data_IF_714726308978
#
_entry.id   IF_714726308978
#
_cell.length_a   1.000
_cell.length_b   1.000
_cell.length_c   1.000
_cell.angle_alpha   90.00
_cell.angle_beta   90.00
_cell.angle_gamma   90.00
#
_symmetry.space_group_name_H-M   'P 1'
#
loop_
_entity.id
_entity.type
_entity.pdbx_description
1 polymer ?
#
# COMPACT_ATOMS: atom_id res chain seq x y z
N UNK A 1 17.59 -32.14 23.13
CA UNK A 1 16.17 -31.75 22.50
C UNK A 1 16.99 -30.72 22.38
N UNK A 2 16.72 -30.24 20.97
CA UNK A 2 16.77 -28.71 19.97
C UNK A 2 16.57 -27.75 20.96
N UNK A 3 17.15 -26.58 20.59
CA UNK A 3 17.49 -25.66 21.30
C UNK A 3 15.94 -24.90 20.84
N UNK A 4 15.50 -25.18 19.98
CA UNK A 4 14.44 -24.52 19.38
C UNK A 4 12.82 -25.03 19.36
N UNK A 5 12.88 -26.46 19.73
CA UNK A 5 11.84 -27.50 19.91
C UNK A 5 10.76 -27.12 20.72
N UNK A 6 10.80 -26.05 22.05
CA UNK A 6 9.75 -25.76 22.83
C UNK A 6 9.32 -24.45 21.66
N UNK A 7 10.12 -23.83 20.66
CA UNK A 7 9.26 -22.98 20.20
C UNK A 7 8.05 -22.96 19.19
N UNK A 8 7.86 -24.04 18.99
CA UNK A 8 6.31 -24.62 18.11
C UNK A 8 5.00 -24.96 19.61
N UNK A 9 5.47 -25.37 20.67
CA UNK A 9 4.71 -26.03 21.72
C UNK A 9 3.60 -24.84 22.17
N UNK A 10 2.57 -25.45 22.76
CA UNK A 10 1.65 -24.74 23.29
C UNK A 10 2.11 -23.70 24.27
N UNK A 11 1.65 -22.11 24.17
CA UNK A 11 2.41 -21.18 25.20
C UNK A 11 1.35 -22.09 27.01
N UNK A 12 0.75 -22.68 27.13
CA UNK A 12 0.39 -22.73 28.87
C UNK A 12 1.02 -24.16 29.13
N UNK A 13 2.02 -24.57 28.17
CA UNK A 13 3.00 -26.12 28.68
C UNK A 13 3.66 -25.44 29.33
N UNK A 14 4.47 -26.44 29.92
CA UNK A 14 5.58 -26.27 31.00
C UNK A 14 6.86 -26.63 29.59
N UNK A 15 6.97 -27.45 29.09
CA UNK A 15 7.57 -27.29 27.93
C UNK A 15 8.33 -25.71 27.81
N UNK A 16 7.06 -24.88 26.94
CA UNK A 16 6.78 -24.06 26.09
C UNK A 16 7.71 -22.37 27.03
N UNK A 17 7.07 -22.59 28.86
CA UNK A 17 7.69 -21.77 29.85
C UNK A 17 9.27 -22.01 29.98
N UNK A 18 9.58 -23.36 29.95
CA UNK A 18 11.40 -23.57 30.67
C UNK A 18 11.84 -23.37 29.21
N UNK A 19 11.65 -23.04 28.24
CA UNK A 19 11.95 -22.76 26.62
C UNK A 19 12.21 -21.71 26.60
N UNK A 20 11.56 -20.56 26.86
CA UNK A 20 11.45 -19.30 27.23
C UNK A 20 12.43 -18.68 28.22
N UNK A 21 12.52 -19.59 29.31
CA UNK A 21 13.34 -19.24 30.43
C UNK A 21 14.49 -19.35 30.05
N UNK A 22 15.21 -20.73 29.40
CA UNK A 22 16.39 -20.99 28.49
C UNK A 22 16.55 -19.86 27.73
N UNK A 23 15.95 -19.32 26.89
CA UNK A 23 16.20 -18.19 26.03
C UNK A 23 16.48 -16.95 26.51
N UNK A 24 15.62 -16.25 27.46
CA UNK A 24 16.15 -15.45 28.35
C UNK A 24 16.96 -15.44 29.09
N UNK A 25 17.79 -16.14 29.96
CA UNK A 25 18.94 -16.75 30.22
C UNK A 25 19.75 -16.55 29.67
N UNK A 26 19.95 -17.12 27.98
CA UNK A 26 20.98 -16.95 27.09
C UNK A 26 20.99 -15.52 26.91
N UNK A 27 20.22 -14.92 26.76
CA UNK A 27 19.89 -13.65 26.13
C UNK A 27 20.64 -12.79 27.60
N UNK A 28 20.73 -12.50 28.45
CA UNK A 28 20.91 -12.10 29.65
C UNK A 28 22.68 -12.36 30.01
N UNK A 29 22.74 -13.36 29.75
CA UNK A 29 24.64 -13.72 30.03
C UNK A 29 24.95 -13.17 28.41
N UNK A 30 24.72 -12.73 27.23
CA UNK A 30 25.31 -12.35 26.22
C UNK A 30 25.13 -11.27 25.81
N UNK A 31 24.67 -10.11 27.22
CA UNK A 31 24.20 -8.46 26.77
C UNK A 31 25.19 -7.55 27.51
N UNK A 32 25.30 -6.34 26.94
CA UNK A 32 26.11 -4.96 27.15
C UNK A 32 25.60 -4.57 28.99
N UNK A 33 26.20 -3.64 29.07
CA UNK A 33 25.91 -3.18 30.66
C UNK A 33 24.44 -1.79 30.67
N UNK A 34 23.39 -2.21 29.82
CA UNK A 34 22.43 -1.63 30.03
C UNK A 34 20.82 -1.84 30.29
N UNK A 35 20.83 -3.57 30.45
CA UNK A 35 20.17 -4.12 30.94
C UNK A 35 19.11 -4.73 30.22
N UNK A 36 18.90 -3.98 28.88
CA UNK A 36 17.64 -4.26 28.12
C UNK A 36 18.04 -5.41 26.68
N UNK A 37 16.91 -5.88 26.79
CA UNK A 37 17.08 -7.22 25.49
C UNK A 37 16.37 -6.81 24.62
N UNK A 38 16.60 -7.40 23.02
CA UNK A 38 15.38 -6.88 22.10
C UNK A 38 14.68 -8.25 22.10
N UNK A 39 13.08 -7.92 22.01
CA UNK A 39 11.76 -8.94 21.83
C UNK A 39 11.56 -9.25 20.79
N UNK A 40 11.91 -10.78 20.76
CA UNK A 40 11.50 -11.99 19.67
C UNK A 40 10.36 -12.27 19.43
N UNK A 41 9.27 -11.17 20.40
CA UNK A 41 7.69 -11.77 20.21
C UNK A 41 6.92 -11.48 19.15
N UNK A 42 6.09 -12.44 18.79
CA UNK A 42 5.48 -12.48 17.21
C UNK A 42 4.55 -10.56 17.32
N UNK A 43 4.99 -9.64 18.53
CA UNK A 43 4.15 -8.76 17.97
C UNK A 43 5.59 -7.62 17.99
N UNK A 44 6.49 -7.75 18.67
CA UNK A 44 7.67 -6.98 18.50
C UNK A 44 8.83 -7.49 17.24
N UNK A 45 8.94 -8.52 17.18
CA UNK A 45 9.87 -8.99 15.98
C UNK A 45 11.04 -8.40 15.77
N UNK A 46 12.01 -8.20 17.02
CA UNK A 46 13.04 -7.90 17.06
C UNK A 46 13.77 -6.18 17.12
N UNK A 47 12.39 -5.66 16.67
CA UNK A 47 12.30 -4.02 16.83
C UNK A 47 12.49 -3.74 18.14
N UNK A 48 12.24 -4.02 19.03
CA UNK A 48 11.96 -3.50 20.76
C UNK A 48 12.83 -3.98 21.56
N UNK A 49 13.88 -2.97 22.48
CA UNK A 49 14.47 -3.31 23.41
C UNK A 49 13.63 -3.11 24.82
N UNK A 50 13.13 -4.05 25.63
CA UNK A 50 12.83 -4.06 26.84
C UNK A 50 13.78 -4.68 27.92
N UNK A 51 12.77 -4.49 28.83
CA UNK A 51 13.95 -5.30 30.51
C UNK A 51 13.04 -6.36 29.99
N UNK A 52 13.97 -7.65 30.49
CA UNK A 52 13.88 -9.24 30.72
C UNK A 52 12.48 -9.45 31.37
N UNK A 53 12.09 -9.07 32.53
CA UNK A 53 10.69 -9.09 32.82
C UNK A 53 9.55 -8.80 31.51
N UNK A 54 9.54 -7.82 31.33
CA UNK A 54 8.58 -7.38 29.90
C UNK A 54 9.09 -8.07 29.09
N UNK A 55 9.90 -8.87 28.64
CA UNK A 55 10.63 -9.57 27.31
C UNK A 55 9.97 -10.83 27.99
N UNK A 56 9.43 -11.36 29.59
CA UNK A 56 8.95 -12.42 29.67
C UNK A 56 7.98 -12.66 29.42
N UNK A 57 7.20 -11.79 29.94
CA UNK A 57 5.35 -11.61 29.83
C UNK A 57 5.04 -11.62 28.35
N UNK A 58 5.76 -10.59 27.46
CA UNK A 58 5.21 -10.78 26.39
C UNK A 58 5.76 -12.04 25.49
N UNK A 59 6.31 -13.20 25.73
CA UNK A 59 6.30 -14.53 24.92
C UNK A 59 5.71 -15.32 25.46
N UNK A 60 5.18 -15.18 26.94
CA UNK A 60 3.95 -16.08 27.43
C UNK A 60 2.87 -15.42 26.47
N UNK A 61 2.84 -14.33 26.29
CA UNK A 61 1.31 -13.32 26.31
C UNK A 61 1.35 -13.92 24.57
N UNK A 62 2.44 -13.23 23.71
CA UNK A 62 2.34 -13.23 22.25
C UNK A 62 2.39 -14.36 21.51
N UNK A 63 4.05 -14.97 21.74
CA UNK A 63 4.99 -16.31 21.81
C UNK A 63 5.88 -15.65 21.06
N UNK A 64 6.52 -16.79 21.06
CA UNK A 64 8.13 -16.12 20.29
C UNK A 64 8.03 -16.28 18.98
N UNK A 65 8.59 -15.79 17.75
CA UNK A 65 8.98 -15.71 16.80
C UNK A 65 9.32 -16.91 15.98
N UNK A 66 8.62 -18.10 15.54
CA UNK A 66 8.83 -19.66 15.38
C UNK A 66 10.34 -19.77 14.37
N UNK A 67 10.42 -18.48 13.23
CA UNK A 67 11.57 -18.75 12.47
C UNK A 67 12.92 -17.72 13.27
N UNK A 68 13.03 -18.19 14.18
CA UNK A 68 14.32 -16.58 15.08
C UNK A 68 14.54 -17.84 15.63
N UNK A 69 15.02 -18.60 14.84
CA UNK A 69 15.68 -20.34 15.44
C UNK A 69 17.34 -20.41 15.68
N UNK A 70 17.63 -19.15 15.08
CA UNK A 70 19.29 -18.46 15.37
C UNK A 70 18.97 -17.31 16.58
N UNK A 71 19.45 -16.83 17.53
CA UNK A 71 19.59 -16.29 18.35
C UNK A 71 20.67 -15.25 18.04
N UNK A 72 20.56 -14.85 16.78
CA UNK A 72 21.78 -13.67 17.07
C UNK A 72 22.22 -12.35 17.24
N UNK A 73 20.94 -12.22 17.19
CA UNK A 73 20.42 -10.48 17.85
C UNK A 73 20.95 -10.39 19.48
N UNK A 74 21.35 -11.65 20.09
CA UNK A 74 21.40 -12.38 21.06
C UNK A 74 22.83 -12.48 21.34
N UNK A 75 23.85 -12.76 20.70
CA UNK A 75 24.68 -13.23 20.64
C UNK A 75 25.17 -14.32 19.88
N UNK A 76 24.45 -14.96 19.74
CA UNK A 76 24.73 -16.62 19.33
C UNK A 76 25.44 -16.39 17.78
N UNK A 77 26.78 -17.16 17.63
CA UNK A 77 27.38 -17.36 16.40
C UNK A 77 26.92 -18.58 16.00
N UNK A 78 26.79 -18.42 14.45
CA UNK A 78 26.91 -19.71 13.64
C UNK A 78 28.30 -20.37 13.18
N UNK A 79 28.33 -22.10 13.96
CA UNK A 79 29.69 -22.63 13.26
C UNK A 79 29.95 -23.60 12.25
N UNK A 80 29.73 -23.20 10.83
CA UNK A 80 30.03 -24.21 10.02
C UNK A 80 31.04 -25.60 10.31
N UNK A 81 30.40 -26.71 10.25
CA UNK A 81 31.33 -28.01 10.56
C UNK A 81 30.75 -28.81 9.70
N UNK A 82 32.32 -29.18 8.71
CA UNK A 82 32.60 -30.01 7.62
C UNK A 82 32.52 -31.56 7.94
N UNK A 83 31.94 -32.20 7.33
CA UNK A 83 32.59 -33.97 7.04
C UNK A 83 31.59 -34.44 5.83
N UNK A 84 31.57 -34.70 4.80
CA UNK A 84 32.41 -35.19 3.65
C UNK A 84 31.28 -36.73 3.54
N UNK A 85 31.70 -37.39 2.04
CA UNK A 85 31.95 -37.19 1.04
C UNK A 85 30.95 -37.20 -0.01
N UNK A 86 31.15 -37.45 -1.48
CA UNK A 86 32.44 -37.28 -2.56
C UNK A 86 31.99 -37.49 -3.94
N UNK A 87 32.60 -36.38 -4.55
CA UNK A 87 32.82 -36.98 -5.72
C UNK A 87 32.24 -35.28 -6.75
N UNK A 88 32.70 -34.54 -7.23
CA UNK A 88 32.84 -33.55 -8.29
C UNK A 88 31.95 -33.64 -9.44
N UNK A 89 32.00 -32.56 -10.21
CA UNK A 89 31.87 -30.63 -10.43
C UNK A 89 31.13 -30.46 -11.37
N UNK A 90 29.67 -29.43 -10.70
CA UNK A 90 29.16 -28.59 -11.59
C UNK A 90 27.58 -27.68 -11.25
N UNK A 91 28.11 -26.52 -11.12
CA UNK A 91 27.53 -25.76 -11.15
C UNK A 91 25.79 -25.34 -10.58
N UNK A 92 25.62 -24.14 -9.81
CA UNK A 92 24.50 -23.56 -9.45
C UNK A 92 23.89 -23.34 -8.19
N UNK A 93 24.55 -22.60 -7.45
CA UNK A 93 23.83 -22.04 -6.45
C UNK A 93 21.94 -21.60 -6.96
N UNK A 94 21.15 -22.20 -6.19
CA UNK A 94 19.85 -21.96 -6.13
C UNK A 94 19.92 -21.80 -4.47
N UNK A 95 19.67 -20.42 -3.95
CA UNK A 95 19.10 -20.21 -2.69
C UNK A 95 17.99 -19.76 -2.89
N UNK A 96 16.97 -20.16 -2.59
CA UNK A 96 15.49 -20.11 -2.21
C UNK A 96 14.79 -18.95 -1.09
N UNK A 97 15.72 -17.55 -1.27
CA UNK A 97 14.96 -16.86 -0.31
C UNK A 97 13.42 -16.61 -0.32
N UNK A 98 12.84 -16.90 1.06
CA UNK A 98 11.50 -15.92 0.97
C UNK A 98 11.13 -14.61 0.87
N UNK A 99 9.96 -14.23 0.74
CA UNK A 99 10.26 -13.09 0.19
C UNK A 99 10.14 -11.61 1.32
N UNK A 100 11.46 -10.98 1.15
CA UNK A 100 11.74 -9.53 1.98
C UNK A 100 10.34 -8.88 2.20
N UNK A 101 10.66 -8.22 3.29
CA UNK A 101 9.52 -6.95 3.40
C UNK A 101 9.53 -6.01 2.66
N UNK A 102 10.57 -5.95 2.03
CA UNK A 102 11.04 -5.26 0.43
C UNK A 102 9.99 -5.77 -0.71
N UNK A 103 9.78 -6.96 -0.56
CA UNK A 103 8.91 -7.63 -1.39
C UNK A 103 7.81 -7.06 -1.49
N UNK A 104 7.31 -6.99 -0.26
CA UNK A 104 5.94 -6.72 0.37
C UNK A 104 5.42 -4.98 -0.48
N UNK A 105 6.70 -4.28 0.26
CA UNK A 105 6.41 -2.71 0.00
C UNK A 105 5.80 -2.25 -1.33
N UNK A 106 6.86 -3.34 -1.99
CA UNK A 106 6.78 -2.81 -3.77
C UNK A 106 5.70 -3.48 -4.14
N UNK A 107 5.43 -4.79 -3.32
CA UNK A 107 3.82 -5.01 -4.12
C UNK A 107 2.57 -4.26 -3.24
N UNK A 108 2.64 -3.44 -2.47
CA UNK A 108 2.31 -2.51 -2.09
C UNK A 108 1.72 -1.21 -3.04
N UNK A 109 2.75 -0.88 -3.39
CA UNK A 109 2.95 0.35 -4.68
C UNK A 109 2.72 -0.08 -5.63
N UNK A 110 2.81 -1.39 -6.01
CA UNK A 110 2.81 -2.10 -7.81
C UNK A 110 2.64 -3.41 -7.46
N UNK A 111 1.30 -4.08 -7.26
CA UNK A 111 1.04 -5.29 -6.99
C UNK A 111 1.23 -6.38 -8.23
N UNK A 112 1.48 -5.29 -9.16
CA UNK A 112 1.57 -5.81 -10.70
C UNK A 112 2.71 -6.38 -11.23
N UNK A 113 4.02 -6.35 -10.33
CA UNK A 113 4.79 -6.09 -11.27
C UNK A 113 5.96 -6.95 -10.67
N UNK A 114 5.57 -7.71 -9.49
CA UNK A 114 6.84 -8.98 -8.94
C UNK A 114 6.97 -10.23 -9.81
N UNK A 115 8.13 -10.69 -10.72
CA UNK A 115 8.15 -11.55 -11.24
C UNK A 115 8.41 -13.25 -9.96
N UNK A 116 7.88 -14.03 -9.73
CA UNK A 116 8.02 -15.35 -8.88
C UNK A 116 6.64 -15.30 -7.85
N UNK A 117 6.11 -14.94 -7.97
CA UNK A 117 4.47 -15.90 -7.25
C UNK A 117 3.62 -16.16 -8.12
N UNK A 118 4.54 -17.47 -8.30
CA UNK A 118 3.81 -18.37 -9.71
C UNK A 118 3.27 -19.61 -8.60
N UNK A 119 2.30 -19.81 -8.24
CA UNK A 119 1.52 -21.03 -7.66
C UNK A 119 1.94 -22.31 -9.17
N UNK A 120 2.82 -22.87 -8.86
CA UNK A 120 2.49 -24.06 -10.09
C UNK A 120 1.55 -23.59 -11.17
N UNK A 121 2.52 -22.91 -12.25
CA UNK A 121 2.08 -23.44 -13.84
C UNK A 121 1.43 -21.87 -14.42
N UNK A 122 2.76 -21.04 -14.86
CA UNK A 122 3.19 -20.69 -16.38
C UNK A 122 4.22 -19.57 -15.90
N UNK A 123 5.14 -20.10 -16.47
CA UNK A 123 6.56 -18.87 -17.21
C UNK A 123 6.19 -17.75 -18.05
N UNK A 124 6.14 -16.62 -17.60
CA UNK A 124 6.11 -15.42 -18.82
C UNK A 124 7.17 -14.71 -18.58
N UNK A 125 8.02 -15.52 -19.78
CA UNK A 125 9.07 -14.87 -20.40
C UNK A 125 8.77 -14.19 -21.05
N UNK A 126 9.22 -12.80 -20.65
CA UNK A 126 8.99 -10.90 -21.66
C UNK A 126 10.40 -11.14 -22.59
N UNK A 127 10.07 -12.21 -23.38
CA UNK A 127 10.90 -11.61 -24.57
C UNK A 127 10.41 -10.51 -25.26
N UNK A 128 11.26 -9.32 -25.66
CA UNK A 128 11.12 -8.01 -26.31
C UNK A 128 11.63 -8.66 -27.89
N UNK A 129 10.67 -9.19 -28.53
CA UNK A 129 10.18 -9.40 -29.96
C UNK A 129 9.12 -8.36 -30.92
N UNK A 130 10.10 -7.58 -31.68
CA UNK A 130 10.14 -6.41 -32.57
C UNK A 130 8.55 -5.88 -32.78
N UNK A 131 8.23 -5.01 -33.35
CA UNK A 131 6.89 -4.44 -33.20
C UNK A 131 6.66 -4.46 -34.36
N UNK A 132 5.17 -5.10 -34.66
CA UNK A 132 4.15 -5.22 -35.89
C UNK A 132 4.41 -3.94 -36.30
N UNK A 133 4.53 -3.40 -37.56
CA UNK A 133 4.54 -1.78 -38.50
C UNK A 133 3.00 -1.38 -38.70
N UNK A 134 2.02 -1.93 -38.35
CA UNK A 134 0.88 -1.44 -38.44
C UNK A 134 0.06 -1.20 -37.54
N UNK A 135 0.11 -0.64 -36.22
CA UNK A 135 -0.73 0.08 -35.06
C UNK A 135 -0.17 1.65 -34.95
N UNK A 136 -0.85 2.70 -35.30
CA UNK A 136 -0.94 3.78 -34.91
C UNK A 136 -0.01 3.89 -33.80
N UNK A 137 0.75 4.73 -33.95
CA UNK A 137 1.85 5.41 -33.36
C UNK A 137 1.80 5.40 -32.06
N UNK A 138 2.74 5.43 -30.82
CA UNK A 138 2.32 5.12 -29.15
C UNK A 138 1.85 6.34 -28.69
N UNK A 139 0.76 6.58 -28.07
CA UNK A 139 0.31 7.68 -27.59
C UNK A 139 1.06 8.17 -26.38
N UNK A 140 1.14 9.42 -26.00
CA UNK A 140 1.49 9.90 -25.23
C UNK A 140 1.76 9.30 -24.08
N UNK A 141 0.67 8.78 -23.66
CA UNK A 141 0.84 8.26 -22.14
C UNK A 141 1.16 6.76 -22.58
N UNK A 142 0.93 6.35 -23.76
CA UNK A 142 1.64 4.90 -23.53
C UNK A 142 3.08 4.75 -23.97
N UNK A 143 3.65 5.65 -23.97
CA UNK A 143 5.50 5.98 -24.34
C UNK A 143 5.28 6.61 -22.48
N UNK A 144 4.71 7.38 -21.44
CA UNK A 144 5.38 7.32 -20.60
C UNK A 144 5.31 6.03 -19.35
N UNK A 145 3.82 5.08 -19.96
CA UNK A 145 3.37 4.12 -19.39
C UNK A 145 5.07 3.14 -19.63
N UNK A 146 5.06 2.84 -20.71
CA UNK A 146 6.51 1.96 -21.23
C UNK A 146 8.25 2.65 -20.54
N UNK A 147 8.10 3.82 -20.22
CA UNK A 147 9.78 4.42 -19.85
C UNK A 147 9.53 4.26 -18.61
N UNK A 148 8.03 3.94 -17.55
CA UNK A 148 8.11 3.53 -16.71
C UNK A 148 8.08 2.34 -15.59
N UNK A 149 7.68 1.62 -16.63
CA UNK A 149 7.88 0.02 -16.45
C UNK A 149 9.55 -0.34 -16.77
N UNK A 150 10.58 0.41 -17.89
CA UNK A 150 11.70 -0.04 -17.97
C UNK A 150 12.53 0.74 -17.07
N UNK A 151 12.05 1.92 -16.84
CA UNK A 151 12.39 2.43 -15.39
C UNK A 151 12.29 1.51 -14.02
N UNK A 152 11.34 0.93 -13.60
CA UNK A 152 11.22 0.05 -12.92
C UNK A 152 11.85 -0.84 -12.58
N UNK A 153 12.24 -1.46 -13.01
CA UNK A 153 13.29 -2.84 -13.52
C UNK A 153 14.71 -2.35 -13.91
N UNK A 154 14.65 -0.98 -14.73
CA UNK A 154 16.29 -1.03 -14.63
C UNK A 154 17.17 -0.95 -13.21
N UNK A 155 18.58 -2.10 -12.99
CA UNK A 155 19.02 -2.29 -12.26
C UNK A 155 19.81 0.11 -11.69
N UNK A 156 19.79 -0.23 -10.27
CA UNK A 156 20.26 0.87 -9.69
C UNK A 156 21.73 1.41 -10.42
N UNK A 157 22.38 0.58 -10.64
CA UNK A 157 23.44 0.67 -11.20
C UNK A 157 24.02 -0.48 -12.54
N UNK A 158 24.78 -0.34 -13.41
CA UNK A 158 25.00 -1.79 -14.19
C UNK A 158 25.84 -2.58 -13.53
N UNK A 159 25.16 -4.35 -13.08
CA UNK A 159 25.37 -5.13 -12.12
C UNK A 159 24.75 -5.84 -11.15
N UNK A 160 23.92 -4.19 -10.63
CA UNK A 160 23.07 -4.28 -9.41
C UNK A 160 21.88 -4.98 -9.37
N UNK A 161 21.98 -6.52 -8.63
CA UNK A 161 20.98 -7.51 -8.69
C UNK A 161 20.16 -7.54 -7.74
N UNK A 162 19.95 -6.35 -5.87
CA UNK A 162 19.61 -6.22 -5.09
C UNK A 162 18.69 -5.85 -5.27
N UNK A 163 18.98 -4.47 -6.21
CA UNK A 163 17.95 -3.20 -5.82
C UNK A 163 17.82 -2.50 -7.24
N UNK A 164 16.59 -2.66 -8.13
CA UNK A 164 16.08 -1.66 -9.07
C UNK A 164 16.30 0.11 -8.67
N UNK A 165 16.18 0.97 -10.04
CA UNK A 165 16.36 2.42 -9.52
C UNK A 165 14.89 2.68 -8.58
N UNK A 166 13.85 2.48 -8.89
CA UNK A 166 12.53 2.41 -8.38
C UNK A 166 12.41 1.88 -6.92
N UNK A 167 13.03 0.89 -6.72
CA UNK A 167 13.36 0.26 -5.32
C UNK A 167 13.85 1.09 -4.19
N UNK A 168 14.89 1.06 -4.95
CA UNK A 168 16.12 2.01 -3.91
C UNK A 168 15.59 3.61 -3.49
N UNK A 169 14.57 4.39 -4.59
CA UNK A 169 13.93 5.51 -3.96
C UNK A 169 13.07 5.34 -3.08
N UNK A 170 11.96 4.57 -3.42
CA UNK A 170 11.13 3.91 -2.62
C UNK A 170 11.56 3.24 -1.55
N UNK A 171 12.31 2.63 -1.03
CA UNK A 171 12.83 2.19 -0.01
C UNK A 171 13.56 3.28 0.69
N UNK A 172 14.01 4.20 0.25
CA UNK A 172 14.61 5.87 1.31
C UNK A 172 13.82 6.45 1.25
N UNK A 173 12.52 6.65 0.36
CA UNK A 173 11.87 7.44 0.82
C UNK A 173 10.83 6.73 2.14
N UNK A 174 10.56 6.04 2.13
CA UNK A 174 10.21 5.45 3.11
C UNK A 174 10.96 5.10 4.47
N UNK A 175 12.14 5.00 4.34
CA UNK A 175 13.18 5.68 5.63
C UNK A 175 13.01 6.90 5.82
N UNK A 176 12.92 8.03 4.84
CA UNK A 176 12.53 9.37 5.23
C UNK A 176 11.20 10.14 6.26
N UNK A 177 10.15 9.00 5.53
CA UNK A 177 8.53 9.01 6.14
C UNK A 177 8.89 8.42 7.73
N UNK A 178 9.51 7.46 8.03
CA UNK A 178 9.51 7.10 9.30
C UNK A 178 10.47 7.04 10.22
N UNK A 179 11.49 7.64 9.72
CA UNK A 179 12.54 8.26 10.53
C UNK A 179 11.98 10.10 10.38
N UNK A 180 11.27 10.20 10.11
CA UNK A 180 11.06 12.05 10.17
C UNK A 180 11.76 12.74 9.31
N UNK A 181 12.52 12.06 9.18
CA UNK A 181 13.68 12.98 7.98
C UNK A 181 13.50 14.12 7.72
N UNK A 182 14.22 15.51 7.81
CA UNK A 182 14.33 17.15 7.09
C UNK A 182 14.05 16.57 5.61
N UNK A 183 13.42 17.32 4.67
CA UNK A 183 13.95 17.41 3.19
C UNK A 183 15.17 17.68 3.25
N UNK A 184 16.11 18.53 3.90
CA UNK A 184 17.53 18.92 3.89
C UNK A 184 18.17 17.70 4.13
N UNK A 185 18.11 17.02 5.36
CA UNK A 185 18.96 16.04 5.67
C UNK A 185 18.72 14.69 4.71
N UNK A 186 17.48 14.62 4.03
CA UNK A 186 17.17 13.83 2.86
C UNK A 186 17.74 14.12 1.51
N UNK A 187 18.08 15.13 1.15
CA UNK A 187 18.98 15.64 0.32
C UNK A 187 20.38 15.13 0.36
N UNK A 188 21.02 15.42 1.54
CA UNK A 188 22.38 15.48 2.28
C UNK A 188 22.75 13.88 2.13
N UNK A 189 21.60 13.11 2.37
CA UNK A 189 21.96 11.84 2.03
C UNK A 189 21.51 11.03 1.10
N UNK A 190 21.04 11.91 -0.06
CA UNK A 190 20.94 10.93 -1.10
C UNK A 190 22.29 11.74 -2.06
N UNK A 191 22.92 12.73 -1.88
CA UNK A 191 24.23 13.48 -2.32
C UNK A 191 25.27 12.29 -1.71
N UNK A 192 25.29 12.06 -0.74
CA UNK A 192 26.52 10.86 -0.08
C UNK A 192 26.40 9.58 -0.47
N UNK A 193 25.04 9.39 -1.10
CA UNK A 193 24.72 8.28 -1.29
C UNK A 193 25.36 7.51 -2.67
N UNK A 194 24.78 9.27 -3.52
CA UNK A 194 25.98 9.16 -4.89
C UNK A 194 26.83 9.05 -5.15
N UNK A 195 27.94 9.73 -3.78
CA UNK A 195 29.00 9.53 -3.67
C UNK A 195 29.99 8.19 -3.24
N UNK A 196 28.98 7.60 -2.52
CA UNK A 196 29.21 6.03 -2.53
C UNK A 196 29.04 5.07 -3.93
N UNK A 197 27.70 4.91 -4.30
CA UNK A 197 27.65 4.28 -5.43
C UNK A 197 28.68 4.67 -6.72
N UNK A 198 28.75 3.27 -7.41
CA UNK A 198 29.79 3.25 -8.60
C UNK A 198 29.16 4.53 -9.55
N UNK A 199 30.10 4.83 -10.47
CA UNK A 199 29.88 5.92 -11.89
C UNK A 199 28.59 5.42 -12.88
N UNK A 200 27.43 6.08 -12.98
CA UNK A 200 26.57 5.60 -13.67
C UNK A 200 25.34 5.27 -13.05
N UNK A 201 25.31 5.09 -11.70
CA UNK A 201 24.48 5.15 -10.54
C UNK A 201 23.37 6.21 -10.94
N UNK A 202 21.63 5.74 -10.89
CA UNK A 202 20.43 6.35 -10.97
C UNK A 202 19.64 7.25 -10.15
N UNK A 203 20.00 6.97 -8.95
CA UNK A 203 19.93 7.77 -7.90
C UNK A 203 19.03 9.10 -7.94
N UNK A 204 18.43 9.76 -7.84
CA UNK A 204 17.57 10.79 -7.60
C UNK A 204 18.91 11.89 -7.00
N UNK A 205 19.27 13.13 -7.48
CA UNK A 205 20.39 14.24 -6.67
C UNK A 205 20.03 14.70 -5.50
N UNK A 206 18.47 14.71 -5.42
CA UNK A 206 17.53 15.86 -4.49
C UNK A 206 16.33 15.26 -3.99
N UNK A 207 15.95 15.71 -3.30
CA UNK A 207 14.35 15.64 -2.59
C UNK A 207 13.48 15.96 -3.78
N UNK A 208 14.00 17.00 -4.57
CA UNK A 208 12.65 17.66 -5.87
C UNK A 208 12.78 16.32 -6.91
N UNK A 209 13.99 16.05 -7.56
CA UNK A 209 13.72 15.14 -8.23
C UNK A 209 13.14 13.37 -7.84
N UNK A 210 13.47 13.05 -6.81
CA UNK A 210 12.77 12.09 -6.10
C UNK A 210 11.26 12.30 -6.68
N UNK A 211 10.70 13.38 -5.94
CA UNK A 211 9.28 13.39 -6.31
C UNK A 211 8.68 13.60 -7.08
N UNK A 212 9.57 13.90 -8.41
CA UNK A 212 9.45 14.12 -9.56
C UNK A 212 9.37 13.15 -10.40
N UNK A 213 10.44 11.99 -10.20
CA UNK A 213 10.40 10.36 -10.55
C UNK A 213 9.03 9.62 -9.76
N UNK A 214 8.66 9.91 -8.37
CA UNK A 214 7.36 9.66 -7.93
C UNK A 214 6.47 9.58 -8.41
N UNK A 215 5.76 11.23 -8.98
CA UNK A 215 4.68 11.81 -9.61
C UNK A 215 4.68 11.34 -11.24
N UNK A 216 5.85 10.92 -11.74
CA UNK A 216 6.27 10.35 -13.16
C UNK A 216 5.98 9.02 -13.04
N UNK A 217 5.94 8.00 -12.15
CA UNK A 217 5.05 6.72 -11.73
C UNK A 217 4.10 6.99 -11.10
N UNK A 218 3.15 7.76 -11.74
CA UNK A 218 1.69 8.25 -11.21
C UNK A 218 1.29 7.56 -9.40
N UNK A 219 2.38 7.89 -8.67
CA UNK A 219 2.28 7.71 -7.49
C UNK A 219 1.93 9.51 -6.72
N UNK A 220 1.39 9.89 -7.45
CA UNK A 220 1.80 11.91 -6.74
C UNK A 220 0.13 11.58 -5.82
N UNK A 221 0.76 12.47 -4.69
CA UNK A 221 -0.11 13.20 -3.63
C UNK A 221 -0.44 14.57 -4.40
N UNK A 222 -1.74 14.59 -4.74
CA UNK A 222 -2.32 15.91 -4.98
C UNK A 222 -2.67 16.82 -3.66
N UNK A 223 -2.85 18.13 -3.40
CA UNK A 223 -2.67 18.53 -2.42
C UNK A 223 -3.90 19.52 -2.72
N UNK A 224 -5.47 19.65 -1.99
CA UNK A 224 -6.08 20.15 -2.42
C UNK A 224 -6.17 21.27 -1.01
N UNK A 225 -6.80 22.38 -1.29
CA UNK A 225 -6.65 23.39 -0.52
C UNK A 225 -8.79 23.22 0.29
N UNK A 226 -8.80 23.11 1.38
CA UNK A 226 -10.25 22.94 1.53
C UNK A 226 -10.49 24.30 2.40
N UNK A 227 -11.74 24.52 2.84
CA UNK A 227 -12.28 25.47 3.65
C UNK A 227 -12.13 24.86 5.26
N UNK A 228 -11.90 25.61 6.02
CA UNK A 228 -11.38 25.35 7.32
C UNK A 228 -12.73 24.46 7.97
N UNK A 229 -14.02 24.93 7.95
CA UNK A 229 -14.99 24.45 7.77
C UNK A 229 -15.80 23.37 7.03
N UNK A 230 -15.33 22.86 6.31
CA UNK A 230 -15.08 21.60 5.34
C UNK A 230 -16.49 22.29 3.98
N UNK A 231 -17.03 23.22 4.20
CA UNK A 231 -17.85 23.68 3.18
C UNK A 231 -17.66 23.51 1.65
N UNK A 232 -16.38 23.72 1.24
CA UNK A 232 -16.34 23.38 0.07
C UNK A 232 -14.29 22.93 -0.39
N UNK A 233 -14.24 22.48 -1.39
CA UNK A 233 -12.91 22.39 -1.89
C UNK A 233 -12.41 23.83 -3.11
N UNK A 234 -11.32 24.30 -2.69
CA UNK A 234 -10.62 25.22 -3.52
C UNK A 234 -10.14 24.50 -4.50
N UNK A 235 -11.16 23.73 -5.77
CA UNK A 235 -10.64 22.79 -6.55
C UNK A 235 -11.79 23.47 -7.92
N UNK A 236 -11.57 23.27 -9.33
CA UNK A 236 -11.59 23.65 -10.39
C UNK A 236 -12.24 24.82 -10.23
N UNK A 237 -13.45 25.02 -10.53
CA UNK A 237 -13.97 26.68 -10.52
C UNK A 237 -13.38 27.48 -9.66
N UNK A 238 -13.49 26.82 -8.35
CA UNK A 238 -12.92 27.92 -7.10
C UNK A 238 -11.39 27.81 -7.03
N UNK A 239 -10.80 27.23 -7.67
CA UNK A 239 -9.18 26.91 -7.52
C UNK A 239 -8.41 28.34 -7.34
N UNK A 240 -8.71 29.66 -7.82
CA UNK A 240 -8.37 30.74 -7.52
C UNK A 240 -8.74 31.75 -6.44
N UNK A 241 -10.18 31.32 -5.87
CA UNK A 241 -10.67 31.78 -4.59
C UNK A 241 -10.01 31.88 -3.09
N UNK A 242 -9.79 32.68 -2.46
CA UNK A 242 -9.25 33.03 -1.37
C UNK A 242 -9.88 32.83 -0.37
N UNK A 243 -11.36 32.73 -0.43
CA UNK A 243 -12.33 33.06 0.66
C UNK A 243 -13.66 31.45 0.50
N UNK A 244 -13.57 30.69 1.19
CA UNK A 244 -15.34 30.44 0.91
C UNK A 244 -16.69 31.05 0.49
N UNK A 245 -16.89 30.46 -0.65
CA UNK A 245 -18.33 31.20 -0.86
C UNK A 245 -19.68 31.13 0.00
N UNK A 246 -19.27 29.87 1.03
CA UNK A 246 -20.48 29.59 1.95
C UNK A 246 -20.25 30.34 3.21
N UNK A 247 -19.02 30.06 4.06
CA UNK A 247 -19.11 30.97 5.27
C UNK A 247 -17.97 31.75 4.73
N UNK A 248 -17.52 32.33 4.04
CA UNK A 248 -16.43 33.50 3.63
C UNK A 248 -15.00 33.23 4.43
N UNK A 249 -14.83 32.35 5.23
CA UNK A 249 -13.76 31.70 6.01
C UNK A 249 -12.62 31.76 4.77
N UNK A 250 -11.38 32.24 5.16
CA UNK A 250 -10.18 32.24 4.17
C UNK A 250 -9.93 30.69 4.29
N UNK A 251 -9.04 30.45 3.01
CA UNK A 251 -8.05 29.58 2.83
C UNK A 251 -7.13 28.93 3.66
N UNK A 252 -6.38 30.49 3.88
CA UNK A 252 -4.96 30.33 4.49
C UNK A 252 -4.90 30.37 6.03
N UNK A 253 -4.12 29.93 6.95
CA UNK A 253 -3.64 29.86 8.47
C UNK A 253 -4.02 31.27 8.91
N UNK A 254 -4.55 31.57 9.34
CA UNK A 254 -4.02 33.00 10.11
C UNK A 254 -3.21 32.60 11.08
N UNK A 255 -1.84 32.88 11.15
CA UNK A 255 -0.74 33.12 11.74
C UNK A 255 -0.37 34.44 11.81
N UNK A 256 -0.18 35.10 13.15
CA UNK A 256 1.15 35.95 13.18
C UNK A 256 1.96 35.56 13.81
N UNK A 257 2.97 34.84 12.88
CA UNK A 257 4.37 35.01 13.41
C UNK A 257 5.13 36.40 12.93
N UNK A 258 5.76 36.85 13.90
CA UNK A 258 6.86 38.04 14.10
C UNK A 258 7.44 38.44 13.25
N UNK A 259 7.82 37.29 12.75
CA UNK A 259 9.26 37.59 11.85
C UNK A 259 8.54 37.41 10.46
N UNK A 260 8.53 38.51 9.85
CA UNK A 260 7.88 39.35 8.15
C UNK A 260 8.20 37.93 7.13
N UNK A 261 8.56 36.49 7.17
CA UNK A 261 8.06 35.62 6.11
C UNK A 261 7.08 35.29 6.34
N UNK A 262 6.04 36.13 5.21
CA UNK A 262 4.35 35.73 5.07
C UNK A 262 4.47 34.50 4.58
N UNK A 263 5.15 33.44 4.72
CA UNK A 263 4.25 31.78 3.97
C UNK A 263 2.65 31.46 4.62
N UNK A 264 2.30 32.23 3.18
CA UNK A 264 0.88 31.56 3.04
C UNK A 264 0.98 30.50 2.91
N UNK A 265 0.43 29.68 4.37
CA UNK A 265 -0.09 27.99 3.90
C UNK A 265 -1.28 27.80 3.96
N UNK A 266 -2.42 27.06 3.35
CA UNK A 266 -3.88 26.56 3.30
C UNK A 266 -3.64 25.87 5.14
N UNK A 267 -5.61 26.17 5.49
CA UNK A 267 -5.71 26.08 6.48
C UNK A 267 -5.67 24.50 6.88
N UNK A 268 -6.44 24.26 5.59
CA UNK A 268 -6.96 22.57 5.78
C UNK A 268 -6.51 21.77 4.20
N UNK A 269 -5.85 20.90 4.23
CA UNK A 269 -5.74 20.02 3.02
C UNK A 269 -6.34 18.83 3.22
N UNK A 270 -6.98 18.40 1.70
CA UNK A 270 -7.50 17.12 1.48
C UNK A 270 -6.49 16.92 0.57
N UNK A 271 -6.05 15.10 0.56
CA UNK A 271 -5.13 14.65 0.00
C UNK A 271 -5.59 13.90 -1.23
N UNK A 272 -5.41 13.94 -2.18
CA UNK A 272 -6.13 13.12 -3.39
C UNK A 272 -5.22 12.23 -3.91
N UNK A 273 -5.28 11.14 -4.52
CA UNK A 273 -4.55 10.15 -4.94
C UNK A 273 -5.06 10.22 -6.05
N UNK A 274 -5.05 10.28 -7.39
CA UNK A 274 -6.09 9.92 -8.73
C UNK A 274 -5.90 8.26 -9.01
N UNK A 275 -7.03 7.48 -9.52
CA UNK A 275 -7.17 5.65 -9.77
C UNK A 275 -6.43 5.93 -11.03
N UNK A 276 -6.71 6.91 -12.10
CA UNK A 276 -6.33 6.24 -13.53
C UNK A 276 -5.43 6.01 -13.59
N UNK A 277 -3.98 6.58 -13.22
CA UNK A 277 -2.86 6.49 -13.01
C UNK A 277 -2.17 4.24 -12.55
N UNK A 278 -2.86 4.24 -11.51
CA UNK A 278 -2.66 3.55 -10.76
C UNK A 278 -3.57 2.39 -11.08
N UNK A 279 -5.06 2.16 -11.62
CA UNK A 279 -5.75 0.99 -12.09
C UNK A 279 -5.14 0.71 -13.59
N UNK A 280 -4.06 -0.36 -13.74
CA UNK A 280 -3.42 -0.58 -14.55
C UNK A 280 -3.57 -2.18 -14.77
N UNK A 281 -3.21 -2.53 -15.85
CA UNK A 281 -3.83 -3.88 -16.09
C UNK A 281 -2.89 -5.30 -16.07
N UNK A 282 -2.64 -5.91 -15.10
CA UNK A 282 -2.31 -7.05 -15.37
C UNK A 282 -2.74 -8.11 -15.81
N UNK A 283 -2.41 -9.10 -15.76
CA UNK A 283 -2.57 -10.65 -16.51
C UNK A 283 -4.08 -11.28 -15.51
N UNK A 284 -3.89 -10.58 -13.98
CA UNK A 284 -4.52 -10.63 -13.16
C UNK A 284 -6.16 -10.42 -12.93
N UNK A 285 -6.00 -8.94 -13.59
CA UNK A 285 -7.50 -8.26 -13.94
C UNK A 285 -8.87 -8.95 -14.57
N UNK A 286 -8.22 -9.80 -15.33
CA UNK A 286 -8.89 -10.98 -16.18
C UNK A 286 -9.56 -12.16 -15.67
N UNK A 287 -8.99 -12.26 -14.37
CA UNK A 287 -9.05 -13.78 -13.91
C UNK A 287 -10.36 -14.18 -13.35
N UNK A 288 -11.26 -13.11 -12.71
CA UNK A 288 -12.90 -13.39 -12.36
C UNK A 288 -13.56 -14.17 -13.68
N UNK A 289 -13.14 -13.52 -14.88
CA UNK A 289 -14.00 -14.61 -15.74
C UNK A 289 -12.98 -15.27 -16.55
N UNK A 290 -11.86 -15.25 -16.31
CA UNK A 290 -11.38 -15.95 -17.28
C UNK A 290 -10.80 -17.68 -16.47
N UNK A 291 -10.30 -17.53 -15.16
CA UNK A 291 -9.92 -18.31 -14.26
C UNK A 291 -10.28 -18.71 -13.14
N UNK A 292 -11.33 -18.19 -13.04
CA UNK A 292 -12.61 -18.90 -11.91
C UNK A 292 -13.23 -19.92 -12.01
N UNK A 293 -13.30 -20.75 -11.41
CA UNK A 293 -14.04 -22.10 -11.34
C UNK A 293 -15.77 -20.61 -11.31
N UNK A 294 -16.63 -21.53 -11.67
CA UNK A 294 -18.45 -21.17 -11.97
C UNK A 294 -19.03 -22.52 -11.55
N UNK A 295 -19.01 -23.00 -10.35
CA UNK A 295 -19.60 -24.11 -10.17
C UNK A 295 -20.96 -23.98 -9.38
N UNK A 296 -21.48 -22.80 -9.15
CA UNK A 296 -22.39 -22.28 -8.67
C UNK A 296 -22.32 -21.83 -7.31
N UNK A 297 -20.97 -22.22 -6.69
CA UNK A 297 -20.64 -21.85 -5.22
C UNK A 297 -20.02 -20.24 -5.03
N UNK A 298 -20.40 -19.25 -4.02
CA UNK A 298 -19.70 -17.83 -3.63
C UNK A 298 -18.23 -18.55 -3.23
N UNK A 299 -17.56 -18.39 -4.30
CA UNK A 299 -15.77 -18.23 -3.85
C UNK A 299 -14.99 -17.41 -3.98
N UNK A 300 -15.98 -15.96 -4.47
CA UNK A 300 -15.62 -14.79 -5.72
C UNK A 300 -16.37 -13.46 -5.43
N UNK A 301 -16.54 -12.39 -5.18
CA UNK A 301 -17.64 -11.21 -5.25
C UNK A 301 -18.47 -11.49 -6.84
N UNK A 302 -17.79 -11.86 -7.88
CA UNK A 302 -18.19 -11.97 -9.08
C UNK A 302 -19.60 -13.46 -8.58
N UNK A 303 -19.29 -14.31 -8.26
CA UNK A 303 -20.31 -15.52 -8.44
C UNK A 303 -21.41 -14.81 -7.44
N UNK A 304 -21.57 -13.64 -6.55
CA UNK A 304 -22.59 -12.79 -6.04
C UNK A 304 -23.52 -12.21 -6.95
N UNK A 305 -24.63 -12.18 -7.06
CA UNK A 305 -26.04 -11.85 -7.01
C UNK A 305 -26.24 -10.22 -7.66
N UNK A 306 -25.47 -9.51 -6.89
CA UNK A 306 -25.39 -8.22 -7.22
C UNK A 306 -24.30 -7.87 -8.71
N UNK A 307 -23.33 -8.61 -8.74
CA UNK A 307 -22.23 -8.71 -9.97
C UNK A 307 -22.78 -9.63 -10.77
N UNK A 308 -23.64 -10.46 -10.87
CA UNK A 308 -24.11 -10.90 -12.11
C UNK A 308 -25.49 -10.48 -12.76
N UNK A 309 -26.31 -9.34 -11.69
CA UNK A 309 -27.10 -8.73 -11.97
C UNK A 309 -26.72 -7.25 -12.75
N UNK A 310 -25.80 -6.78 -12.19
CA UNK A 310 -24.79 -5.32 -12.40
C UNK A 310 -24.23 -5.61 -14.00
N UNK A 311 -23.76 -6.97 -14.37
CA UNK A 311 -23.17 -7.11 -15.53
C UNK A 311 -24.20 -7.52 -16.54
N UNK A 312 -25.51 -8.26 -16.19
CA UNK A 312 -26.84 -8.45 -16.79
C UNK A 312 -27.31 -6.71 -17.44
N UNK A 313 -27.00 -5.81 -16.58
CA UNK A 313 -27.81 -4.57 -16.80
C UNK A 313 -26.88 -3.90 -17.85
N UNK A 314 -25.64 -3.97 -17.84
CA UNK A 314 -24.36 -3.26 -18.36
C UNK A 314 -23.80 -4.09 -18.96
N UNK A 315 -23.96 -4.59 -20.05
CA UNK A 315 -23.83 -5.82 -20.92
C UNK A 315 -22.15 -5.36 -21.69
N UNK A 316 -22.81 -4.04 -22.44
CA UNK A 316 -21.87 -3.47 -22.86
C UNK A 316 -20.41 -3.20 -21.89
N UNK A 317 -20.05 -3.08 -20.47
CA UNK A 317 -19.36 -2.91 -19.71
C UNK A 317 -18.74 -4.29 -19.15
N UNK A 318 -19.94 -5.51 -19.00
CA UNK A 318 -19.43 -6.93 -18.90
C UNK A 318 -18.74 -7.53 -20.16
N UNK A 319 -18.65 -7.12 -21.21
CA UNK A 319 -18.04 -7.73 -22.33
C UNK A 319 -16.91 -8.16 -22.53
N UNK A 320 -16.18 -6.81 -21.67
CA UNK A 320 -14.77 -6.56 -21.78
C UNK A 320 -14.31 -6.99 -20.25
N UNK A 321 -13.77 -8.26 -20.07
CA UNK A 321 -13.56 -8.65 -18.55
C UNK A 321 -12.13 -7.50 -18.09
N UNK A 322 -11.59 -6.82 -19.33
CA UNK A 322 -10.62 -6.26 -18.38
C UNK A 322 -11.54 -4.68 -17.45
N UNK A 323 -12.12 -4.35 -17.69
CA UNK A 323 -13.30 -3.55 -17.06
C UNK A 323 -13.39 -3.84 -15.89
N UNK A 324 -13.09 -2.52 -14.73
CA UNK A 324 -12.73 -3.19 -13.34
C UNK A 324 -13.76 -2.96 -12.22
N UNK A 325 -13.97 -3.55 -11.51
CA UNK A 325 -14.88 -3.69 -10.59
C UNK A 325 -14.34 -3.05 -9.12
N UNK A 326 -14.77 -2.11 -8.99
CA UNK A 326 -13.90 -1.32 -7.26
C UNK A 326 -15.36 -1.79 -6.26
N UNK A 327 -15.11 -1.81 -4.73
CA UNK A 327 -15.65 -1.39 -3.73
C UNK A 327 -14.86 -0.18 -3.30
N UNK A 328 -15.64 0.46 -2.32
CA UNK A 328 -14.91 1.51 -1.40
C UNK A 328 -15.36 1.16 -0.03
N UNK A 329 -14.17 1.94 0.77
CA UNK A 329 -14.12 1.85 2.02
C UNK A 329 -13.98 2.86 2.91
N UNK A 330 -14.64 3.47 3.75
CA UNK A 330 -13.79 4.68 4.28
C UNK A 330 -14.38 4.60 6.27
N UNK A 331 -13.41 5.18 6.68
CA UNK A 331 -13.72 4.74 7.86
C UNK A 331 -12.96 5.72 8.96
N UNK A 332 -12.93 6.29 9.87
CA UNK A 332 -12.35 7.53 10.86
C UNK A 332 -11.48 6.55 11.37
N UNK A 333 -10.16 6.94 11.55
CA UNK A 333 -8.74 6.58 12.41
C UNK A 333 -8.17 8.00 13.12
N UNK A 334 -7.33 7.28 14.31
CA UNK A 334 -6.92 8.68 14.87
C UNK A 334 -5.26 7.80 15.09
N UNK A 335 -4.64 8.77 13.60
CA UNK A 335 -3.27 8.46 13.34
C UNK A 335 -2.21 8.53 14.33
N UNK A 336 -2.84 9.56 15.57
CA UNK A 336 -0.96 9.70 16.94
C UNK A 336 -1.33 8.74 17.61
N UNK A 337 -2.28 7.50 17.29
CA UNK A 337 -2.15 6.70 18.44
C UNK A 337 -2.54 7.10 19.97
N UNK A 338 -2.65 8.45 20.31
CA UNK A 338 -3.05 8.47 21.62
C UNK A 338 -4.54 7.94 21.85
N UNK A 339 -4.89 7.29 22.66
CA UNK A 339 -6.16 6.91 23.43
C UNK A 339 -7.49 8.39 23.71
N UNK A 340 -6.46 9.55 22.95
CA UNK A 340 -7.31 11.14 22.91
C UNK A 340 -8.64 10.73 21.59
N UNK A 341 -9.53 10.90 22.23
CA UNK A 341 -10.90 10.54 20.99
C UNK A 341 -10.80 11.76 20.47
N UNK A 342 -10.70 13.06 20.18
CA UNK A 342 -10.86 14.45 19.74
C UNK A 342 -9.91 14.14 18.37
N UNK A 343 -9.68 12.96 17.70
CA UNK A 343 -9.15 13.65 16.51
C UNK A 343 -9.04 11.77 15.43
N UNK A 344 -10.16 11.97 14.52
CA UNK A 344 -10.13 11.37 13.14
C UNK A 344 -10.16 12.08 11.96
N UNK A 345 -8.79 11.15 11.08
CA UNK A 345 -8.79 11.32 10.17
C UNK A 345 -9.51 10.07 9.56
N UNK A 346 -9.98 10.07 8.02
CA UNK A 346 -10.68 9.47 7.11
C UNK A 346 -9.87 8.95 5.90
N UNK A 347 -9.45 8.21 5.52
CA UNK A 347 -8.63 7.49 4.86
C UNK A 347 -10.44 7.21 3.86
N UNK A 348 -10.34 7.29 2.25
CA UNK A 348 -10.94 6.30 1.74
C UNK A 348 -10.05 5.69 0.87
N UNK A 349 -10.01 4.16 0.75
CA UNK A 349 -9.65 3.01 0.14
C UNK A 349 -10.66 2.59 -1.31
N UNK A 350 -9.99 2.47 -1.99
CA UNK A 350 -10.78 1.62 -3.32
C UNK A 350 -9.82 0.51 -3.54
N UNK A 351 -10.55 -0.68 -3.59
CA UNK A 351 -10.46 -1.94 -3.85
C UNK A 351 -10.93 -2.47 -5.28
N UNK A 352 -10.22 -3.41 -6.07
CA UNK A 352 -9.90 -4.20 -7.52
C UNK A 352 -10.72 -5.30 -7.28
N UNK A 353 -11.82 -5.37 -7.40
CA UNK A 353 -12.38 -6.90 -6.80
C UNK A 353 -12.25 -7.68 -8.45
N UNK A 354 -11.56 -7.54 -9.64
CA UNK A 354 -11.63 -8.27 -10.16
C UNK A 354 -9.93 -8.84 -10.13
N UNK A 355 -9.26 -9.06 -9.15
CA UNK A 355 -8.10 -9.54 -8.78
C UNK A 355 -8.64 -10.87 -8.17
N UNK A 356 -7.89 -12.04 -8.50
CA UNK A 356 -8.02 -13.04 -7.71
C UNK A 356 -8.12 -13.56 -5.85
N UNK A 357 -9.23 -14.17 -5.37
CA UNK A 357 -9.41 -14.16 -4.02
C UNK A 357 -8.49 -13.99 -3.16
N UNK A 358 -7.44 -14.59 -3.98
CA UNK A 358 -5.93 -14.48 -2.85
C UNK A 358 -5.53 -13.44 -2.65
N UNK A 359 -5.87 -12.24 -3.48
CA UNK A 359 -4.85 -11.18 -4.23
C UNK A 359 -6.10 -9.81 -3.96
N UNK A 360 -7.02 -10.04 -3.91
CA UNK A 360 -8.09 -8.63 -4.29
C UNK A 360 -8.29 -8.18 -2.31
N UNK A 361 -8.05 -9.08 -1.95
CA UNK A 361 -8.54 -8.90 -0.04
C UNK A 361 -6.88 -8.43 0.79
N UNK A 362 -5.99 -8.62 -0.07
CA UNK A 362 -4.75 -8.76 0.54
C UNK A 362 -4.71 -7.13 0.66
N UNK A 363 -4.07 -6.68 1.85
CA UNK A 363 -3.90 -4.27 2.35
C UNK A 363 -2.80 -3.73 1.08
N UNK A 364 -2.08 -5.10 0.12
CA UNK A 364 -1.25 -4.34 -0.81
C UNK A 364 -2.14 -4.01 -2.06
N UNK A 365 -3.06 -4.43 -2.21
CA UNK A 365 -4.23 -4.10 -3.35
C UNK A 365 -5.23 -3.18 -2.97
N UNK A 366 -5.03 -2.69 -1.67
CA UNK A 366 -5.87 -1.85 -1.13
C UNK A 366 -5.28 -0.48 -2.04
N UNK A 367 -6.19 0.63 -2.80
CA UNK A 367 -5.52 1.87 -3.21
C UNK A 367 -6.20 2.57 -2.25
N UNK A 368 -5.30 3.51 -1.55
CA UNK A 368 -5.48 4.58 -0.66
C UNK A 368 -5.65 6.07 -1.72
N UNK A 369 -7.15 6.73 -2.19
CA UNK A 369 -7.68 7.46 -3.00
C UNK A 369 -7.82 8.99 -2.08
N UNK A 370 -8.27 9.25 -1.31
CA UNK A 370 -8.35 10.27 -0.15
C UNK A 370 -7.54 10.07 1.16
N UNK A 371 -7.30 11.14 1.78
CA UNK A 371 -7.28 11.37 3.13
C UNK A 371 -7.42 12.88 3.48
N UNK A 372 -8.76 12.65 4.34
CA UNK A 372 -9.21 13.73 4.91
C UNK A 372 -9.01 14.09 5.85
N UNK A 373 -8.61 15.50 6.34
CA UNK A 373 -7.97 15.93 7.32
C UNK A 373 -8.92 16.05 8.57
N UNK A 374 -8.01 15.86 9.42
CA UNK A 374 -9.12 15.32 10.96
C UNK A 374 -9.06 17.05 11.24
N UNK A 375 -9.51 17.79 13.05
CA UNK A 375 -9.65 16.78 13.52
C UNK A 375 -10.99 15.82 13.66
N UNK A 376 -12.03 15.87 13.41
CA UNK A 376 -13.46 16.15 13.33
C UNK A 376 -14.00 14.42 12.32
N UNK A 377 -14.93 13.94 12.51
CA UNK A 377 -15.36 12.58 11.22
C UNK A 377 -15.62 14.18 10.26
N UNK A 378 -16.04 14.16 8.75
CA UNK A 378 -16.65 14.66 8.05
C UNK A 378 -18.40 14.83 7.85
N UNK A 379 -18.66 13.36 8.72
CA UNK A 379 -20.14 13.55 8.63
C UNK A 379 -20.93 13.70 7.41
N UNK A 380 -22.00 14.59 7.40
CA UNK A 380 -23.26 14.91 6.25
C UNK A 380 -22.11 15.84 5.24
N UNK A 381 -20.48 16.65 5.32
CA UNK A 381 -20.09 17.11 4.53
C UNK A 381 -18.86 15.82 3.99
N UNK A 382 -19.48 15.09 4.06
CA UNK A 382 -18.54 13.71 3.05
C UNK A 382 -18.03 14.05 1.42
N UNK A 383 -19.56 14.25 1.44
CA UNK A 383 -19.59 14.55 -0.38
C UNK A 383 -19.05 15.59 -1.12
N UNK A 384 -18.48 16.69 -0.20
CA UNK A 384 -17.89 17.84 -0.65
C UNK A 384 -15.97 16.96 -0.54
N UNK A 385 -16.08 16.17 0.22
CA UNK A 385 -14.67 15.58 0.19
C UNK A 385 -14.66 14.19 -1.33
N UNK A 386 -15.28 13.82 -1.26
CA UNK A 386 -15.55 12.95 -2.20
C UNK A 386 -15.45 13.56 -3.62
N UNK A 387 -15.79 14.90 -3.61
CA UNK A 387 -16.04 15.38 -5.81
C UNK A 387 -14.74 15.23 -6.23
N UNK A 388 -13.40 14.63 -5.98
CA UNK A 388 -12.37 14.55 -6.51
C UNK A 388 -12.34 13.48 -6.87
N UNK A 389 -12.71 12.09 -6.28
CA UNK A 389 -12.98 10.58 -6.52
C UNK A 389 -14.34 10.68 -7.31
N UNK A 390 -15.35 11.22 -7.47
CA UNK A 390 -16.94 10.96 -7.94
C UNK A 390 -16.32 11.38 -9.25
N UNK A 391 -16.07 12.75 -9.00
CA UNK A 391 -15.24 13.17 -10.95
C UNK A 391 -14.89 11.97 -11.90
N UNK A 392 -13.77 11.27 -11.21
CA UNK A 392 -12.82 10.91 -11.70
C UNK A 392 -13.60 9.33 -11.84
N UNK A 393 -14.07 8.85 -10.67
CA UNK A 393 -15.44 7.41 -10.92
C UNK A 393 -16.50 7.62 -12.30
N UNK A 394 -16.81 8.81 -12.42
CA UNK A 394 -17.51 9.00 -13.58
C UNK A 394 -16.96 9.12 -15.16
N UNK A 395 -15.76 10.03 -15.08
CA UNK A 395 -15.45 9.90 -15.94
C UNK A 395 -14.71 8.57 -16.61
N UNK A 396 -14.40 7.41 -15.64
CA UNK A 396 -13.75 5.83 -15.93
C UNK A 396 -15.46 5.23 -16.19
N UNK A 397 -16.11 6.06 -15.67
CA UNK A 397 -17.55 5.24 -16.16
C UNK A 397 -17.87 5.70 -17.73
N UNK A 398 -18.19 7.01 -17.77
CA UNK A 398 -18.75 7.59 -18.99
C UNK A 398 -17.77 7.28 -20.06
N UNK A 399 -16.41 7.64 -20.26
CA UNK A 399 -15.14 7.56 -21.01
C UNK A 399 -14.18 6.73 -21.21
N UNK A 400 -14.45 6.27 -20.07
CA UNK A 400 -12.92 5.59 -19.69
C UNK A 400 -11.91 6.10 -19.92
N UNK A 401 -10.57 5.04 -19.74
CA UNK A 401 -9.47 5.81 -19.64
C UNK A 401 -8.57 4.74 -20.49
N UNK A 402 -8.05 5.55 -21.58
CA UNK A 402 -6.59 4.45 -22.50
C UNK A 402 -5.89 3.82 -21.31
N UNK A 403 -5.84 2.26 -22.13
CA UNK A 403 -5.07 1.55 -20.82
C UNK A 403 -4.29 0.46 -21.73
N UNK A 404 -2.96 0.31 -21.75
CA UNK A 404 -2.41 -0.76 -22.02
C UNK A 404 -2.56 -2.36 -21.20
N UNK A 405 -2.72 -3.15 -22.11
CA UNK A 405 -2.96 -4.10 -21.10
C UNK A 405 -1.00 -5.11 -21.80
N UNK A 406 -0.66 -5.35 -20.81
CA UNK A 406 0.28 -6.02 -21.07
C UNK A 406 0.25 -7.53 -21.29
N UNK A 407 -0.84 -8.14 -20.80
CA UNK A 407 -0.82 -9.54 -21.16
C UNK A 407 -1.01 -9.77 -22.87
N UNK A 408 -2.01 -8.85 -23.41
CA UNK A 408 -2.42 -8.65 -24.46
C UNK A 408 -1.14 -7.96 -25.51
N UNK A 409 -0.70 -7.30 -24.71
CA UNK A 409 0.24 -6.06 -25.72
C UNK A 409 -0.48 -5.39 -26.64
N UNK A 410 -1.83 -4.88 -26.15
CA UNK A 410 -3.24 -4.01 -26.70
C UNK A 410 -3.45 -2.77 -26.15
N UNK A 411 -3.36 -1.55 -26.80
CA UNK A 411 -4.36 -0.79 -26.09
C UNK A 411 -5.78 -1.09 -25.82
N UNK A 412 -6.70 -0.67 -25.04
CA UNK A 412 -7.60 -0.80 -24.93
C UNK A 412 -8.30 0.49 -24.10
N UNK A 413 -10.03 0.65 -24.07
CA UNK A 413 -10.73 1.99 -22.98
C UNK A 413 -10.65 1.05 -21.92
N UNK A 414 -10.23 1.40 -20.72
CA UNK A 414 -10.57 0.40 -19.69
C UNK A 414 -11.84 1.45 -18.88
N UNK A 415 -12.82 1.12 -18.48
CA UNK A 415 -13.98 1.68 -17.33
C UNK A 415 -13.84 1.30 -16.05
N UNK A 416 -14.28 1.64 -15.48
CA UNK A 416 -14.45 1.23 -14.10
C UNK A 416 -15.88 1.48 -13.88
N UNK A 417 -16.35 0.72 -12.67
CA UNK A 417 -17.85 0.67 -12.01
C UNK A 417 -17.66 0.54 -10.36
N UNK A 418 -18.11 1.60 -9.85
CA UNK A 418 -17.86 1.43 -8.18
C UNK A 418 -19.77 0.24 -8.03
N UNK A 419 -19.23 -0.44 -7.39
CA UNK A 419 -20.17 -1.87 -7.27
C UNK A 419 -21.33 -1.42 -6.20
N UNK A 420 -20.13 -1.55 -4.47
CA UNK A 420 -20.73 -1.41 -3.15
C UNK A 420 -19.70 -0.63 -2.84
N UNK A 421 -20.22 -0.16 -1.28
CA UNK A 421 -19.17 0.46 0.21
C UNK A 421 -19.19 -0.34 0.88
N UNK A 422 -18.20 -1.05 1.65
CA UNK A 422 -17.59 -1.55 2.99
C UNK A 422 -16.92 -0.62 4.16
N UNK A 423 -18.61 -0.61 4.63
CA UNK A 423 -18.32 0.48 6.15
C UNK A 423 -18.91 0.07 7.20
N UNK A 424 -18.58 0.43 8.24
CA UNK A 424 -19.81 0.35 9.76
C UNK A 424 -20.89 1.03 9.57
N UNK A 425 -21.69 0.38 10.47
CA UNK A 425 -23.07 1.76 10.24
C UNK A 425 -23.22 3.15 10.61
N UNK A 426 -22.18 3.35 11.18
CA UNK A 426 -21.90 5.28 11.25
C UNK A 426 -21.19 5.70 9.87
N UNK A 427 -20.40 5.36 9.46
CA UNK A 427 -19.62 5.39 8.45
C UNK A 427 -20.22 5.24 7.37
N UNK A 428 -21.23 3.97 7.30
CA UNK A 428 -22.25 3.96 6.50
C UNK A 428 -23.51 5.42 6.09
N UNK A 429 -23.71 5.78 7.19
CA UNK A 429 -24.48 7.17 7.57
C UNK A 429 -24.30 8.23 7.02
N UNK A 430 -22.92 8.62 7.06
CA UNK A 430 -21.63 9.55 6.70
C UNK A 430 -21.72 9.46 5.11
N UNK A 431 -21.36 8.09 4.84
CA UNK A 431 -20.93 8.06 3.05
C UNK A 431 -22.42 8.16 2.03
N UNK A 432 -23.70 7.44 2.79
CA UNK A 432 -24.82 7.40 2.09
C UNK A 432 -26.02 8.82 2.33
N UNK A 433 -25.57 9.13 3.17
CA UNK A 433 -26.66 10.64 4.13
C UNK A 433 -27.71 9.70 4.75
N UNK A 434 -27.69 8.07 4.24
CA UNK A 434 -29.14 7.70 5.60
C UNK A 434 -28.87 8.00 6.86
N UNK A 435 -29.97 8.42 7.59
CA UNK A 435 -30.10 8.03 8.93
C UNK A 435 -29.92 6.81 9.72
N UNK A 436 -29.00 6.54 10.30
CA UNK A 436 -28.69 5.39 10.84
C UNK A 436 -28.71 5.41 12.29
N UNK A 437 -29.57 6.07 13.01
CA UNK A 437 -30.69 6.35 14.14
C UNK A 437 -32.52 7.01 13.91
N UNK A 438 -32.76 6.47 14.65
CA UNK A 438 -34.16 6.43 15.01
C UNK A 438 -35.39 5.40 14.35
N UNK A 439 -36.45 5.58 13.83
CA UNK A 439 -37.33 5.07 13.36
C UNK A 439 -36.85 4.28 11.68
N UNK A 440 -36.46 5.38 11.09
CA UNK A 440 -35.72 4.71 9.41
C UNK A 440 -34.04 4.08 9.75
N UNK A 441 -33.34 3.44 10.88
CA UNK A 441 -31.81 3.72 11.26
C UNK A 441 -31.51 2.32 9.94
N UNK A 442 -32.48 1.34 9.65
CA UNK A 442 -32.12 0.10 8.87
C UNK A 442 -32.88 0.64 7.47
N UNK A 443 -31.56 0.94 6.40
CA UNK A 443 -31.86 0.96 5.06
C UNK A 443 -32.79 -0.17 4.34
N UNK A 444 -32.52 -1.44 4.92
CA UNK A 444 -33.46 -2.56 4.42
C UNK A 444 -35.03 -2.62 5.05
N UNK A 445 -34.73 -2.03 6.75
CA UNK A 445 -36.26 -2.74 6.94
C UNK A 445 -37.31 -1.09 6.74
N UNK A 446 -36.48 -0.08 6.78
CA UNK A 446 -37.15 0.98 6.72
C UNK A 446 -38.15 1.28 8.19
N UNK A 447 -39.32 1.54 7.68
CA UNK A 447 -40.88 1.78 8.44
C UNK A 447 -41.20 0.07 9.72
N UNK A 448 -40.52 -0.38 8.48
CA UNK A 448 -40.84 -2.03 9.41
C UNK A 448 -39.85 -2.29 10.42
N UNK A 449 -38.98 -1.92 11.15
CA UNK A 449 -38.50 -1.76 12.36
C UNK A 449 -39.22 -1.85 13.25
#
# INVERSE_FOLDING_TARGET
>A
MDKTSWMTMRRNTKEYVDGVNGFLKFASDNMGIDGLICCPCKKCCLSKYFKVDMVHDHLIYYGICQGYTIWHAHGEKVNSTPNVGTNTPANDEQSQEGPSEMHTMLQDVFPMFVPGVVGDGLEMGVEAQAMDENSQGPNEGVQKFYNMLKDADEPLYEGCTKHSRFSAIVRLWNMKCLGGWSNNIFAELLEFLNELLPSGASLPKNTYEAKKYMSDLGLECIKIPECPNGCMLFWKNNENRETCMFCQTSKWKQNADTDGRNKRSPAKVLRWFPLKSRLKTASHMKWHAEGRTNDGVLRHPADGMAWKTFDSQHTDFAFDPRNVRLGLAADGFNPFGNMSVSHSTWPVMIIPYNLPHWMCMKRSTFMLSLIIPGPSSPSMKIDVYLEPLITELKELWEVGSPTYDACSKRMFTMRAALMWTINDFPAYGDLSGWSTKGRFACPCCMDNT
#
